data_IF_128935140987
#
_entry.id   IF_128935140987
#
_cell.length_a   1.000
_cell.length_b   1.000
_cell.length_c   1.000
_cell.angle_alpha   90.00
_cell.angle_beta   90.00
_cell.angle_gamma   90.00
#
_symmetry.space_group_name_H-M   'P 1'
#
loop_
_entity.id
_entity.type
_entity.pdbx_description
1 polymer ?
#
# COMPACT_ATOMS: atom_id res chain seq x y z
N UNK A 1 -20.11 -4.24 13.21
CA UNK A 1 -19.50 -2.45 13.12
C UNK A 1 -20.04 -1.83 14.36
N UNK A 2 -18.95 -1.37 15.20
CA UNK A 2 -19.21 -0.61 16.64
C UNK A 2 -19.66 0.95 16.15
N UNK A 3 -20.57 1.41 16.55
CA UNK A 3 -20.42 3.10 16.62
C UNK A 3 -19.52 4.01 16.72
N UNK A 4 -18.37 3.44 17.32
CA UNK A 4 -17.29 3.86 17.87
C UNK A 4 -16.29 3.66 16.59
N UNK A 5 -16.31 2.86 15.42
CA UNK A 5 -15.63 2.49 14.51
C UNK A 5 -16.56 3.99 13.50
N UNK A 6 -17.24 4.10 13.64
CA UNK A 6 -17.97 4.86 12.70
C UNK A 6 -17.98 6.16 12.99
N UNK A 7 -18.12 6.69 14.11
CA UNK A 7 -17.59 8.11 14.80
C UNK A 7 -16.05 8.18 14.82
N UNK A 8 -15.31 7.23 14.72
CA UNK A 8 -13.49 8.01 14.57
C UNK A 8 -13.59 7.57 12.58
N UNK A 9 -14.45 6.89 12.08
CA UNK A 9 -14.05 7.18 10.71
C UNK A 9 -14.70 8.55 9.87
N UNK A 10 -16.14 8.97 10.10
CA UNK A 10 -16.95 9.69 9.13
C UNK A 10 -16.43 11.04 9.35
N UNK A 11 -15.15 11.86 10.36
CA UNK A 11 -14.66 12.96 9.99
C UNK A 11 -13.24 12.84 8.91
N UNK A 12 -12.90 11.66 8.89
CA UNK A 12 -11.46 10.90 7.97
C UNK A 12 -11.53 10.88 6.54
N UNK A 13 -12.58 10.53 6.28
CA UNK A 13 -13.21 10.22 4.73
C UNK A 13 -12.21 11.73 4.07
N UNK A 14 -11.89 11.41 2.85
CA UNK A 14 -10.92 12.19 2.07
C UNK A 14 -9.42 12.89 2.84
N UNK A 15 -8.72 12.29 3.76
CA UNK A 15 -7.58 12.91 4.22
C UNK A 15 -6.54 11.73 4.25
N UNK A 16 -5.36 12.13 4.02
CA UNK A 16 -4.26 10.79 4.09
C UNK A 16 -4.06 10.61 5.56
N UNK A 17 -4.02 11.53 6.34
CA UNK A 17 -3.44 11.10 7.73
C UNK A 17 -1.70 11.05 7.89
N UNK A 18 -1.73 10.68 9.17
CA UNK A 18 -0.16 10.09 9.58
C UNK A 18 0.14 9.16 9.54
N UNK A 19 1.60 9.16 9.68
CA UNK A 19 2.61 7.84 9.59
C UNK A 19 2.89 7.80 8.56
N UNK A 20 3.26 6.48 7.93
CA UNK A 20 4.09 6.34 6.24
C UNK A 20 2.35 6.65 5.22
N UNK A 21 1.58 7.97 5.38
CA UNK A 21 0.70 7.91 4.42
C UNK A 21 1.65 9.26 3.74
N UNK A 22 0.85 9.23 2.68
CA UNK A 22 1.77 10.36 1.77
C UNK A 22 0.86 10.58 0.65
N UNK A 23 0.60 11.95 -0.37
CA UNK A 23 1.15 12.00 -1.50
C UNK A 23 2.17 12.69 -2.26
N UNK A 24 2.50 11.77 -3.04
CA UNK A 24 4.01 12.13 -3.49
C UNK A 24 3.42 12.81 -5.21
N UNK A 25 4.63 13.52 -5.70
CA UNK A 25 4.66 13.66 -7.37
C UNK A 25 5.94 12.87 -7.56
N UNK A 26 5.77 12.24 -8.45
CA UNK A 26 7.15 11.72 -8.92
C UNK A 26 7.32 11.96 -10.60
N UNK A 27 8.51 11.86 -10.91
CA UNK A 27 8.73 11.81 -12.44
C UNK A 27 9.29 10.82 -12.91
N UNK A 28 9.09 9.69 -14.22
CA UNK A 28 9.62 8.49 -14.67
C UNK A 28 10.71 9.07 -15.55
N UNK A 29 12.10 8.80 -15.29
CA UNK A 29 13.43 9.02 -15.78
C UNK A 29 13.78 7.59 -16.87
N UNK A 30 13.86 8.13 -18.09
CA UNK A 30 14.05 7.12 -19.06
C UNK A 30 14.29 5.74 -18.76
N UNK A 31 16.08 6.26 -18.00
CA UNK A 31 17.04 4.81 -17.49
C UNK A 31 16.12 4.28 -16.82
N UNK A 32 15.18 4.46 -16.23
CA UNK A 32 14.48 4.04 -14.98
C UNK A 32 13.27 3.34 -15.19
N UNK A 33 13.25 2.90 -16.83
CA UNK A 33 12.13 2.04 -17.24
C UNK A 33 12.72 0.70 -17.48
N UNK A 34 12.75 -0.46 -16.94
CA UNK A 34 13.26 -1.57 -17.34
C UNK A 34 12.54 -2.61 -18.03
N UNK A 35 11.01 -2.36 -18.47
CA UNK A 35 10.05 -3.19 -19.34
C UNK A 35 9.59 -2.22 -19.84
N UNK A 36 9.80 -1.29 -21.20
CA UNK A 36 9.12 -0.79 -22.06
C UNK A 36 7.62 -0.85 -22.64
N UNK A 37 7.67 -2.71 -22.97
CA UNK A 37 6.17 -3.13 -23.44
C UNK A 37 5.55 -2.76 -22.30
N UNK A 38 5.66 -3.50 -20.95
CA UNK A 38 4.86 -2.88 -20.08
C UNK A 38 4.60 -1.89 -19.44
N UNK A 39 5.51 -1.25 -19.57
CA UNK A 39 5.46 0.35 -19.44
C UNK A 39 4.53 0.96 -20.08
N UNK A 40 4.49 0.71 -21.23
CA UNK A 40 3.43 1.40 -22.26
C UNK A 40 2.15 1.17 -22.37
N UNK A 41 1.95 -0.32 -22.28
CA UNK A 41 0.39 -0.38 -21.60
C UNK A 41 0.14 -0.06 -20.55
N UNK A 42 0.51 0.31 -19.66
CA UNK A 42 0.70 0.85 -17.86
C UNK A 42 0.15 2.18 -18.66
N UNK A 43 0.48 3.00 -19.81
CA UNK A 43 0.69 4.41 -19.68
C UNK A 43 2.10 5.45 -19.60
N UNK A 44 2.73 4.19 -18.75
CA UNK A 44 4.36 4.57 -18.52
C UNK A 44 4.99 5.47 -19.66
N UNK A 45 5.76 6.38 -19.88
CA UNK A 45 6.62 6.92 -20.78
C UNK A 45 7.99 7.99 -19.92
N UNK A 46 9.04 7.87 -20.80
CA UNK A 46 9.73 9.01 -20.00
C UNK A 46 9.40 10.30 -20.17
N UNK A 47 9.93 10.89 -18.92
CA UNK A 47 9.48 11.88 -19.19
C UNK A 47 8.04 13.01 -17.92
N UNK A 48 7.42 11.52 -17.85
CA UNK A 48 6.17 11.08 -17.40
C UNK A 48 6.10 11.87 -15.94
N UNK A 49 4.92 12.49 -15.49
CA UNK A 49 4.58 13.46 -13.63
C UNK A 49 4.15 11.68 -13.52
N UNK A 50 3.94 11.40 -12.71
CA UNK A 50 2.99 10.60 -12.38
C UNK A 50 2.58 10.81 -10.69
N UNK A 51 1.18 10.99 -9.94
CA UNK A 51 1.07 10.72 -8.73
C UNK A 51 0.86 9.57 -8.23
N UNK A 52 1.39 9.36 -6.44
CA UNK A 52 1.29 7.90 -6.25
C UNK A 52 0.46 8.86 -4.76
N UNK A 53 -0.28 8.19 -4.28
CA UNK A 53 -0.53 8.12 -3.03
C UNK A 53 -1.09 6.77 -1.79
N UNK A 54 -0.42 6.77 -0.80
CA UNK A 54 -0.70 5.79 -0.11
C UNK A 54 -1.48 6.36 1.85
N UNK A 55 -2.87 5.77 1.44
CA UNK A 55 -3.60 6.16 2.88
C UNK A 55 -4.50 4.32 2.71
N UNK A 56 -5.12 4.54 4.10
CA UNK A 56 -5.78 3.45 4.59
C UNK A 56 -7.50 3.87 4.91
N UNK A 57 -8.00 2.77 5.54
CA UNK A 57 -9.09 2.69 6.39
C UNK A 57 -9.46 4.41 7.26
N UNK A 58 -8.24 4.99 7.64
CA UNK A 58 -8.15 5.80 9.03
C UNK A 58 -8.89 4.95 10.14
N UNK A 59 -8.86 6.00 10.83
CA UNK A 59 -9.37 5.72 12.59
C UNK A 59 -10.64 4.39 12.70
N UNK A 60 -10.97 4.44 11.25
CA UNK A 60 -12.35 3.21 11.19
C UNK A 60 -11.69 1.80 11.44
N UNK A 61 -11.12 1.56 10.43
CA UNK A 61 -10.54 0.22 10.08
C UNK A 61 -9.93 0.15 11.45
N UNK A 62 -8.84 0.91 12.16
CA UNK A 62 -8.34 0.70 13.34
C UNK A 62 -9.03 0.30 14.54
N UNK A 63 -9.92 0.64 14.69
CA UNK A 63 -11.20 0.70 15.76
C UNK A 63 -11.92 -0.26 15.33
N UNK A 64 -12.09 -1.36 14.43
CA UNK A 64 -12.56 -2.16 13.56
C UNK A 64 -11.65 -3.64 14.09
N UNK A 65 -10.81 -3.67 14.16
CA UNK A 65 -9.05 -4.67 14.58
C UNK A 65 -9.42 -4.64 15.86
N UNK A 66 -9.11 -3.08 16.46
CA UNK A 66 -9.08 -3.42 17.91
C UNK A 66 -10.44 -3.94 18.32
N UNK A 67 -11.98 -3.92 18.05
CA UNK A 67 -12.51 -4.29 18.72
C UNK A 67 -12.80 -6.10 18.71
N UNK A 68 -12.49 -6.32 17.08
CA UNK A 68 -12.54 -7.65 17.07
C UNK A 68 -11.10 -8.63 17.65
N UNK A 69 -10.74 -7.84 18.31
CA UNK A 69 -9.18 -8.07 19.03
C UNK A 69 -9.68 -8.44 19.90
N UNK A 70 -10.37 -7.60 20.50
CA UNK A 70 -11.11 -8.06 22.55
C UNK A 70 -11.91 -9.08 22.16
N UNK A 71 -12.80 -9.33 20.79
CA UNK A 71 -13.92 -10.41 20.52
C UNK A 71 -12.76 -11.77 20.74
N UNK A 72 -12.25 -11.58 19.87
CA UNK A 72 -10.77 -12.90 19.84
C UNK A 72 -10.64 -13.50 21.29
N UNK A 73 -9.82 -12.30 21.63
CA UNK A 73 -9.23 -13.28 23.37
C UNK A 73 -10.66 -13.35 24.50
N UNK A 74 -11.72 -12.97 24.04
CA UNK A 74 -12.33 -13.81 25.17
C UNK A 74 -12.84 -15.42 24.66
N UNK A 75 -13.02 -16.06 23.61
CA UNK A 75 -13.33 -16.74 22.72
C UNK A 75 -12.57 -17.75 22.33
N UNK A 76 -11.19 -17.42 21.97
CA UNK A 76 -10.01 -18.15 21.61
C UNK A 76 -9.76 -19.42 22.13
N UNK A 77 -9.75 -19.35 23.33
CA UNK A 77 -9.37 -20.65 24.25
C UNK A 77 -10.56 -21.11 24.54
N UNK A 78 -11.36 -19.99 25.55
CA UNK A 78 -12.76 -20.82 26.44
C UNK A 78 -13.67 -21.31 25.53
N UNK A 79 -13.68 -20.92 23.76
CA UNK A 79 -15.08 -21.59 22.90
C UNK A 79 -14.23 -22.09 21.94
N UNK A 80 -12.73 -22.30 21.32
CA UNK A 80 -12.88 -22.79 20.29
C UNK A 80 -11.21 -23.84 20.74
N UNK A 81 -10.95 -23.54 21.85
CA UNK A 81 -9.94 -24.83 22.64
C UNK A 81 -8.68 -24.07 21.84
N UNK A 82 -8.41 -22.51 21.47
CA UNK A 82 -7.22 -22.28 20.37
C UNK A 82 -6.28 -22.15 21.70
N UNK A 83 -4.91 -22.37 21.55
CA UNK A 83 -4.27 -22.44 22.79
C UNK A 83 -2.85 -21.49 21.42
N UNK A 84 -2.36 -20.31 22.10
CA UNK A 84 -1.24 -19.55 21.49
C UNK A 84 -0.41 -18.99 22.89
N UNK A 85 0.95 -18.84 22.25
CA UNK A 85 2.27 -18.59 23.29
C UNK A 85 2.25 -16.82 23.30
N UNK A 86 1.45 -16.36 22.18
CA UNK A 86 1.21 -14.95 22.46
C UNK A 86 0.25 -14.27 21.96
N UNK A 87 -0.54 -13.54 22.60
CA UNK A 87 -1.86 -12.82 23.18
C UNK A 87 -2.06 -11.82 21.69
N UNK A 88 -1.21 -11.46 21.06
CA UNK A 88 -0.86 -10.75 20.34
C UNK A 88 -1.27 -11.31 18.49
N UNK A 89 -1.03 -12.86 18.90
CA UNK A 89 -1.54 -13.73 17.71
C UNK A 89 -3.20 -14.06 17.80
N UNK A 90 -4.07 -13.28 18.89
CA UNK A 90 -5.49 -13.60 19.31
C UNK A 90 -6.20 -13.91 17.67
N UNK A 91 -7.34 -14.69 17.47
CA UNK A 91 -7.79 -15.53 16.62
C UNK A 91 -8.98 -16.31 16.84
N UNK A 92 -9.98 -16.57 15.85
CA UNK A 92 -11.06 -17.39 15.43
C UNK A 92 -11.11 -18.04 14.42
N UNK A 93 -11.76 -20.01 14.66
CA UNK A 93 -11.75 -20.37 13.49
C UNK A 93 -12.67 -19.38 12.52
N UNK A 94 -12.08 -19.29 10.97
CA UNK A 94 -12.74 -18.50 9.80
C UNK A 94 -14.62 -18.88 9.58
N UNK A 95 -14.97 -20.18 9.76
CA UNK A 95 -16.32 -19.99 9.65
C UNK A 95 -17.28 -19.94 10.94
N UNK A 96 -16.50 -19.64 11.81
CA UNK A 96 -17.04 -19.59 13.05
C UNK A 96 -17.78 -17.92 13.34
N UNK A 97 -18.83 -17.54 14.10
CA UNK A 97 -19.44 -16.07 13.98
C UNK A 97 -18.64 -15.37 14.32
N UNK A 98 -17.83 -15.15 15.14
CA UNK A 98 -16.37 -14.54 15.25
C UNK A 98 -15.95 -14.18 14.44
N UNK A 99 -15.43 -14.89 13.67
CA UNK A 99 -14.69 -15.08 12.65
C UNK A 99 -15.31 -14.43 11.19
N UNK A 100 -16.71 -14.57 10.64
CA UNK A 100 -17.48 -14.31 9.73
C UNK A 100 -17.85 -12.72 10.14
N UNK A 101 -17.95 -12.78 11.36
CA UNK A 101 -18.44 -11.21 11.93
C UNK A 101 -17.13 -10.46 11.69
N UNK A 102 -15.74 -10.43 12.02
CA UNK A 102 -14.82 -9.82 11.51
C UNK A 102 -14.33 -9.44 10.19
N UNK A 103 -14.52 -10.94 9.40
CA UNK A 103 -14.09 -10.92 8.29
C UNK A 103 -15.09 -9.54 7.04
N UNK A 104 -16.68 -9.89 7.78
CA UNK A 104 -17.49 -8.87 7.31
C UNK A 104 -16.79 -7.55 7.68
N UNK A 105 -16.77 -7.00 8.90
CA UNK A 105 -16.34 -5.92 9.60
C UNK A 105 -14.61 -5.17 8.69
N UNK A 106 -14.30 -6.04 8.58
CA UNK A 106 -12.50 -6.03 7.71
C UNK A 106 -13.05 -5.59 6.33
N UNK A 107 -14.01 -6.45 5.67
CA UNK A 107 -14.90 -6.06 4.57
C UNK A 107 -14.99 -4.36 4.55
N UNK A 108 -15.67 -3.75 5.00
CA UNK A 108 -16.25 -2.70 5.47
C UNK A 108 -14.95 -1.54 5.51
N UNK A 109 -14.09 -1.74 6.64
CA UNK A 109 -12.76 -1.01 6.30
C UNK A 109 -11.98 -0.93 5.31
N UNK A 110 -12.01 -2.07 4.19
CA UNK A 110 -11.04 -1.93 2.85
C UNK A 110 -12.20 -1.28 2.19
N UNK A 111 -13.38 -1.13 1.75
CA UNK A 111 -14.42 -0.73 1.31
C UNK A 111 -14.20 1.19 1.86
N UNK A 112 -14.35 1.23 3.11
CA UNK A 112 -13.96 2.71 3.33
C UNK A 112 -12.62 3.45 3.25
N UNK A 113 -11.49 2.43 2.68
CA UNK A 113 -9.92 2.79 2.62
C UNK A 113 -10.47 3.07 0.93
N UNK A 114 -10.68 2.31 0.23
CA UNK A 114 -11.56 2.71 -1.42
C UNK A 114 -12.15 3.64 -1.75
N UNK A 115 -13.16 4.09 -0.74
CA UNK A 115 -13.98 5.57 -0.45
C UNK A 115 -13.00 6.46 -0.15
N UNK A 116 -12.32 6.91 0.67
CA UNK A 116 -10.93 7.55 0.93
C UNK A 116 -9.70 7.99 0.11
N UNK A 117 -9.48 6.76 -0.93
CA UNK A 117 -8.64 7.03 -1.61
C UNK A 117 -9.09 7.87 -3.03
N UNK A 118 -10.95 7.55 -3.38
CA UNK A 118 -11.00 7.52 -4.45
C UNK A 118 -11.93 9.31 -4.47
N UNK A 119 -12.04 9.60 -3.16
CA UNK A 119 -11.98 11.08 -2.61
C UNK A 119 -10.57 11.54 -2.99
N UNK A 120 -9.58 10.91 -2.60
CA UNK A 120 -8.59 11.46 -2.54
C UNK A 120 -7.69 12.15 -4.19
N UNK A 121 -8.52 10.83 -4.98
CA UNK A 121 -7.91 11.34 -6.15
C UNK A 121 -8.55 11.83 -7.16
N UNK A 122 -10.32 12.18 -6.54
CA UNK A 122 -11.01 13.54 -7.22
C UNK A 122 -10.11 14.84 -6.93
N UNK A 123 -9.41 14.68 -5.26
CA UNK A 123 -8.99 16.47 -4.92
C UNK A 123 -7.86 16.18 -6.03
N UNK A 124 -7.14 15.39 -6.27
CA UNK A 124 -5.78 15.69 -7.01
C UNK A 124 -6.14 16.36 -8.47
N UNK A 125 -7.57 15.83 -8.62
CA UNK A 125 -7.37 15.99 -10.23
C UNK A 125 -8.01 16.99 -10.14
N UNK A 126 -8.48 17.83 -9.28
CA UNK A 126 -8.96 19.25 -9.35
C UNK A 126 -7.68 20.52 -8.92
N UNK A 127 -7.33 19.99 -8.04
CA UNK A 127 -5.97 20.54 -7.31
C UNK A 127 -4.96 20.85 -9.09
N UNK A 128 -4.52 19.69 -9.49
CA UNK A 128 -4.13 19.57 -10.76
C UNK A 128 -4.40 20.41 -11.77
N UNK A 129 -6.07 20.41 -12.15
CA UNK A 129 -6.82 21.18 -13.10
C UNK A 129 -6.60 22.82 -12.67
N UNK A 130 -6.77 22.70 -11.50
CA UNK A 130 -6.99 24.07 -11.07
C UNK A 130 -5.11 24.88 -11.19
N UNK A 131 -4.43 24.63 -11.08
CA UNK A 131 -3.04 24.83 -11.12
C UNK A 131 -2.45 24.77 -12.86
N UNK A 132 -2.66 23.85 -13.22
CA UNK A 132 -2.49 23.76 -14.88
C UNK A 132 -3.50 24.53 -16.41
N UNK A 133 -4.34 24.67 -15.44
CA UNK A 133 -5.85 25.44 -16.47
C UNK A 133 -6.42 24.66 -17.44
N UNK A 134 -6.60 23.78 -17.01
CA UNK A 134 -6.82 22.14 -18.13
C UNK A 134 -7.94 21.51 -17.16
N UNK A 135 -8.81 20.52 -17.65
CA UNK A 135 -9.63 19.81 -16.86
C UNK A 135 -8.53 18.12 -17.06
N UNK A 136 -8.79 17.55 -15.81
CA UNK A 136 -8.20 16.44 -15.24
C UNK A 136 -8.08 15.41 -16.84
N UNK A 137 -9.09 15.23 -17.44
CA UNK A 137 -8.90 14.47 -18.73
C UNK A 137 -8.42 14.78 -19.89
N UNK A 138 -7.99 16.15 -19.86
CA UNK A 138 -7.25 16.48 -20.68
C UNK A 138 -5.69 16.80 -20.16
N UNK A 139 -5.17 16.64 -18.92
CA UNK A 139 -4.19 16.08 -18.52
C UNK A 139 -3.85 14.79 -18.53
N UNK A 140 -4.68 13.87 -19.07
CA UNK A 140 -4.68 12.44 -19.05
C UNK A 140 -4.57 11.75 -17.27
N UNK A 141 -4.99 12.65 -16.30
CA UNK A 141 -5.14 12.39 -15.20
C UNK A 141 -5.89 10.89 -14.85
N UNK A 142 -5.28 9.29 -15.53
CA UNK A 142 -5.88 8.02 -15.38
C UNK A 142 -5.17 7.11 -14.17
N UNK A 143 -5.85 6.42 -13.60
CA UNK A 143 -5.26 5.71 -12.79
C UNK A 143 -4.47 4.62 -13.27
N UNK A 144 -3.71 4.67 -13.02
CA UNK A 144 -2.91 3.09 -13.46
C UNK A 144 -3.02 1.67 -12.49
N UNK A 145 -3.15 2.01 -11.21
CA UNK A 145 -3.96 0.98 -10.82
C UNK A 145 -3.91 1.14 -8.59
N UNK A 146 -4.74 0.59 -7.94
CA UNK A 146 -5.08 1.21 -6.81
C UNK A 146 -5.09 -0.30 -6.52
N UNK A 147 -3.87 -0.74 -5.25
CA UNK A 147 -3.72 -2.05 -4.15
C UNK A 147 -3.70 -1.35 -2.85
N UNK A 148 -4.11 -2.89 -2.13
CA UNK A 148 -3.97 -3.16 -0.53
C UNK A 148 -3.37 -3.70 -0.05
N UNK A 149 -2.35 -4.07 0.97
CA UNK A 149 -1.39 -4.55 1.16
C UNK A 149 -1.66 -4.71 2.80
N UNK A 150 -2.72 -4.67 3.51
CA UNK A 150 -3.34 -4.71 4.91
C UNK A 150 -4.74 -5.32 4.99
N UNK A 151 -5.03 -6.74 4.12
CA UNK A 151 -6.35 -7.44 4.04
C UNK A 151 -5.90 -8.76 3.93
N UNK A 152 -7.08 -9.49 4.62
CA UNK A 152 -7.08 -10.80 4.19
C UNK A 152 -8.33 -10.97 3.21
N UNK A 153 -8.14 -11.95 2.09
CA UNK A 153 -8.88 -12.02 1.04
C UNK A 153 -9.08 -14.01 0.84
N UNK A 154 -10.28 -14.21 0.60
CA UNK A 154 -10.69 -15.62 0.00
C UNK A 154 -10.08 -15.60 -1.13
N UNK A 155 -9.33 -16.51 -1.93
CA UNK A 155 -8.97 -16.70 -2.83
C UNK A 155 -8.07 -18.23 -3.14
N UNK A 156 -8.61 -18.60 -4.60
CA UNK A 156 -8.37 -19.92 -5.11
C UNK A 156 -6.56 -19.83 -5.69
N UNK A 157 -5.94 -21.15 -4.69
CA UNK A 157 -4.42 -21.38 -5.04
C UNK A 157 -4.24 -22.88 -5.03
N UNK A 158 -3.14 -23.52 -5.67
CA UNK A 158 -2.76 -24.32 -5.73
C UNK A 158 -1.79 -25.17 -4.75
N UNK A 159 -2.41 -26.06 -4.46
CA UNK A 159 -1.88 -26.04 -3.07
C UNK A 159 -1.70 -27.75 -2.97
N UNK A 160 -0.79 -28.55 -3.37
CA UNK A 160 -0.23 -30.01 -3.12
C UNK A 160 -1.16 -30.50 -4.60
N UNK A 161 -0.66 -29.62 -5.49
CA UNK A 161 -1.30 -30.40 -6.70
C UNK A 161 -2.81 -29.84 -7.10
N UNK A 162 -3.80 -29.33 -6.09
CA UNK A 162 -5.15 -29.28 -6.08
C UNK A 162 -5.50 -27.90 -5.71
N UNK A 163 -6.60 -27.11 -6.70
CA UNK A 163 -6.99 -25.89 -6.06
C UNK A 163 -7.51 -26.04 -5.05
N UNK A 164 -7.21 -25.48 -3.84
CA UNK A 164 -7.96 -25.05 -3.10
C UNK A 164 -8.20 -23.52 -2.41
N UNK A 165 -9.88 -23.04 -1.54
CA UNK A 165 -10.12 -21.49 -1.86
C UNK A 165 -9.28 -21.47 0.02
N UNK A 166 -8.67 -20.60 0.02
CA UNK A 166 -7.72 -20.06 1.04
C UNK A 166 -8.01 -19.04 1.79
N UNK A 167 -8.28 -18.63 2.96
CA UNK A 167 -8.10 -17.16 3.47
C UNK A 167 -6.71 -16.92 3.54
N UNK A 168 -6.03 -15.77 2.40
CA UNK A 168 -5.07 -15.27 2.53
C UNK A 168 -4.66 -14.04 3.46
N UNK A 169 -4.10 -14.21 4.58
CA UNK A 169 -3.87 -12.86 5.27
C UNK A 169 -1.99 -12.18 4.82
N UNK A 170 -2.35 -11.20 4.30
CA UNK A 170 -1.35 -9.47 4.00
C UNK A 170 -1.08 -8.87 4.75
N UNK A 171 -0.46 -8.03 5.51
CA UNK A 171 0.05 -7.49 6.61
C UNK A 171 1.02 -7.06 6.03
N UNK A 172 1.23 -5.89 5.71
CA UNK A 172 2.59 -5.09 4.82
C UNK A 172 2.84 -6.18 3.63
N UNK A 173 2.07 -6.66 2.73
CA UNK A 173 2.29 -7.40 1.76
C UNK A 173 1.33 -7.32 0.56
N UNK A 174 1.68 -7.23 -0.64
CA UNK A 174 0.60 -6.83 -1.70
C UNK A 174 0.32 -7.70 -2.73
N UNK A 175 -0.97 -8.25 -3.13
CA UNK A 175 -1.29 -9.23 -3.68
C UNK A 175 -0.89 -9.24 -5.55
N UNK A 176 -0.24 -10.33 -5.75
CA UNK A 176 1.03 -9.91 -6.89
C UNK A 176 0.37 -10.88 -7.97
N UNK A 177 -0.94 -11.17 -8.05
CA UNK A 177 -1.60 -12.19 -9.19
C UNK A 177 -0.18 -12.12 -10.72
N UNK A 178 -0.36 -13.44 -10.80
CA UNK A 178 0.35 -13.57 -12.27
C UNK A 178 -0.06 -13.53 -13.44
N UNK A 179 0.49 -13.67 -14.76
CA UNK A 179 -0.38 -13.55 -16.65
C UNK A 179 -1.24 -14.40 -16.42
N UNK A 180 -2.47 -14.07 -16.79
CA UNK A 180 -3.68 -15.12 -17.19
C UNK A 180 -4.92 -14.89 -16.21
N UNK A 181 -4.72 -14.33 -14.81
CA UNK A 181 -5.78 -14.23 -14.15
C UNK A 181 -6.54 -13.50 -14.11
N UNK A 182 -7.95 -14.40 -14.30
CA UNK A 182 -9.47 -13.63 -14.40
C UNK A 182 -9.42 -11.96 -13.83
N UNK A 183 -9.23 -12.12 -12.17
CA UNK A 183 -8.99 -10.97 -11.16
C UNK A 183 -8.45 -10.04 -11.41
N UNK A 184 -7.40 -9.78 -12.48
CA UNK A 184 -6.64 -9.32 -13.14
C UNK A 184 -7.07 -8.36 -14.43
N UNK A 185 -7.64 -6.96 -14.38
CA UNK A 185 -7.90 -6.36 -15.16
C UNK A 185 -7.58 -6.50 -16.74
N UNK A 186 -8.73 -7.09 -17.91
CA UNK A 186 -8.12 -7.45 -19.09
C UNK A 186 -6.34 -6.60 -19.78
N UNK A 187 -6.82 -5.61 -19.75
CA UNK A 187 -5.62 -4.51 -20.21
C UNK A 187 -4.05 -5.68 -19.79
N UNK A 188 -4.45 -5.58 -18.43
CA UNK A 188 -3.22 -6.25 -17.97
C UNK A 188 -2.77 -7.49 -17.48
N UNK A 189 -3.95 -8.09 -17.75
CA UNK A 189 -3.91 -9.76 -17.73
C UNK A 189 -2.60 -10.50 -18.39
N UNK A 190 -2.42 -10.18 -19.31
CA UNK A 190 -1.37 -10.91 -19.96
C UNK A 190 0.07 -11.07 -19.50
N UNK A 191 0.01 -9.76 -18.59
CA UNK A 191 1.08 -8.98 -17.88
C UNK A 191 1.62 -9.56 -16.40
N UNK A 192 0.24 -9.83 -16.05
CA UNK A 192 -0.05 -9.89 -14.77
C UNK A 192 -0.52 -8.68 -14.16
N UNK A 193 -0.64 -9.06 -12.36
CA UNK A 193 -1.09 -7.05 -11.69
C UNK A 193 -0.39 -6.43 -11.76
N UNK A 194 -0.21 -5.16 -12.06
CA UNK A 194 0.28 -4.34 -11.26
C UNK A 194 0.35 -4.48 -9.72
N UNK A 195 1.56 -4.17 -9.48
CA UNK A 195 2.09 -3.86 -8.10
C UNK A 195 2.75 -2.48 -7.63
N UNK A 196 2.20 -1.80 -6.70
CA UNK A 196 2.89 -0.75 -6.81
C UNK A 196 3.51 -0.74 -5.31
N UNK A 197 4.87 -0.42 -5.43
CA UNK A 197 6.04 -0.65 -4.16
C UNK A 197 6.54 1.17 -3.76
N UNK A 198 5.96 1.48 -2.56
CA UNK A 198 6.94 2.77 -2.18
C UNK A 198 7.86 2.51 -1.12
N UNK A 199 8.71 3.17 -1.71
CA UNK A 199 9.98 3.71 -0.90
C UNK A 199 10.03 4.19 0.37
N UNK A 200 10.71 5.71 0.44
CA UNK A 200 10.10 6.67 1.42
C UNK A 200 10.58 7.86 0.46
N UNK A 201 10.24 9.12 1.17
CA UNK A 201 10.27 10.91 0.39
C UNK A 201 11.68 10.58 -0.24
N UNK A 202 12.79 10.51 0.19
CA UNK A 202 13.75 10.58 -0.54
C UNK A 202 14.39 9.36 -1.56
N UNK A 203 13.82 8.33 -1.97
CA UNK A 203 13.99 7.10 -2.51
C UNK A 203 13.16 6.76 -3.66
N UNK A 204 12.22 7.22 -3.57
CA UNK A 204 11.39 7.09 -4.58
C UNK A 204 10.72 5.63 -4.69
N UNK A 205 10.14 5.44 -5.67
CA UNK A 205 8.91 4.24 -5.54
C UNK A 205 9.10 3.26 -6.50
N UNK A 206 8.15 1.97 -6.69
CA UNK A 206 8.78 1.26 -7.97
C UNK A 206 6.88 1.03 -8.78
N UNK A 207 7.04 0.74 -9.80
CA UNK A 207 5.69 -0.64 -10.43
C UNK A 207 6.49 -1.61 -11.00
N UNK A 208 5.78 -2.74 -10.28
CA UNK A 208 5.75 -3.92 -10.75
C UNK A 208 4.81 -4.95 -11.12
N UNK A 209 4.92 -5.79 -11.81
CA UNK A 209 4.25 -7.01 -11.79
C UNK A 209 4.12 -8.22 -11.31
N UNK A 210 3.27 -8.70 -10.72
CA UNK A 210 3.06 -10.17 -10.51
C UNK A 210 3.27 -10.90 -11.56
N UNK A 211 3.69 -12.13 -11.09
CA UNK A 211 4.64 -13.34 -11.69
C UNK A 211 3.79 -14.65 -11.84
N UNK A 212 4.25 -15.29 -12.11
CA UNK A 212 4.06 -17.15 -12.12
C UNK A 212 4.46 -17.52 -10.78
N UNK A 213 5.95 -17.84 -10.22
CA UNK A 213 6.52 -17.44 -9.21
C UNK A 213 6.04 -16.99 -7.99
N UNK A 214 5.02 -15.58 -8.22
CA UNK A 214 4.17 -15.17 -7.05
C UNK A 214 3.32 -16.03 -7.02
N UNK A 215 2.45 -16.76 -7.77
CA UNK A 215 1.88 -17.75 -7.46
C UNK A 215 2.06 -19.25 -6.62
N UNK A 216 2.97 -19.52 -7.12
CA UNK A 216 3.71 -20.37 -6.76
C UNK A 216 4.24 -20.22 -5.32
N UNK A 217 5.12 -19.44 -5.07
CA UNK A 217 5.66 -19.16 -4.20
C UNK A 217 5.09 -18.72 -2.53
N UNK A 218 4.15 -17.88 -3.41
CA UNK A 218 3.63 -16.92 -1.53
C UNK A 218 2.10 -16.64 -1.91
N UNK A 219 1.24 -17.57 -2.25
CA UNK A 219 -0.12 -16.98 -2.74
C UNK A 219 -0.17 -16.06 -3.19
N UNK A 220 0.53 -15.78 -4.74
CA UNK A 220 0.30 -14.40 -5.38
C UNK A 220 0.52 -13.17 -4.41
N UNK A 221 2.23 -13.39 -3.54
CA UNK A 221 2.26 -11.86 -3.07
C UNK A 221 3.67 -11.36 -2.69
N UNK A 222 3.66 -10.39 -2.64
CA UNK A 222 5.41 -9.84 -2.82
C UNK A 222 5.14 -8.31 -1.71
N UNK A 223 6.07 -7.98 -1.41
CA UNK A 223 6.27 -6.67 -0.37
C UNK A 223 5.16 -5.52 -0.98
N UNK A 224 5.49 -4.46 -0.14
CA UNK A 224 4.13 -3.48 -0.16
C UNK A 224 5.40 -1.86 -0.05
N UNK A 225 6.37 -2.29 0.37
CA UNK A 225 7.31 -1.16 0.89
C UNK A 225 8.86 -1.54 1.92
N UNK A 226 9.50 -0.69 1.74
CA UNK A 226 10.85 -0.79 2.29
C UNK A 226 11.06 -1.58 3.67
N UNK A 227 9.73 -1.07 4.33
CA UNK A 227 9.65 -1.84 5.62
C UNK A 227 10.90 -0.75 6.92
N UNK A 228 10.12 -0.36 8.06
CA UNK A 228 11.09 0.58 9.06
C UNK A 228 12.36 -0.70 9.67
N UNK A 229 13.49 0.14 9.92
CA UNK A 229 14.75 -0.39 10.46
C UNK A 229 14.62 0.34 11.74
N UNK A 230 14.04 1.17 12.01
CA UNK A 230 13.83 1.64 13.63
C UNK A 230 12.61 2.38 13.44
N UNK A 231 12.43 2.50 15.18
CA UNK A 231 11.05 2.48 15.61
C UNK A 231 10.78 4.34 15.60
N UNK A 232 9.56 5.01 15.72
CA UNK A 232 9.24 6.47 15.02
C UNK A 232 10.61 7.50 16.29
N UNK A 233 10.12 7.36 17.86
CA UNK A 233 10.78 7.84 18.54
C UNK A 233 12.56 7.72 18.61
N UNK A 234 13.09 6.31 18.16
CA UNK A 234 14.11 6.66 17.21
C UNK A 234 14.65 7.66 16.41
N UNK A 235 13.87 7.82 15.56
CA UNK A 235 14.04 8.19 14.33
C UNK A 235 14.01 9.86 15.00
N UNK A 236 13.16 10.57 15.33
CA UNK A 236 12.81 11.82 16.07
C UNK A 236 14.13 11.90 16.50
N UNK A 237 15.26 10.87 17.57
CA UNK A 237 16.27 11.79 17.94
C UNK A 237 17.35 11.94 17.33
N UNK A 238 17.30 11.18 15.92
CA UNK A 238 18.83 10.74 15.25
C UNK A 238 18.54 11.91 14.00
N UNK A 239 17.33 12.14 13.57
CA UNK A 239 17.18 13.10 12.08
C UNK A 239 16.58 14.38 12.64
N UNK A 240 16.38 15.52 11.86
CA UNK A 240 16.11 16.59 12.09
C UNK A 240 15.16 17.12 10.88
N UNK A 241 13.83 17.34 11.09
CA UNK A 241 12.60 17.35 9.71
C UNK A 241 13.49 18.66 9.18
N UNK A 242 14.06 19.58 9.64
CA UNK A 242 14.09 20.98 8.63
C UNK A 242 15.27 20.63 7.64
N UNK A 243 16.33 19.86 8.62
CA UNK A 243 17.70 19.39 7.66
C UNK A 243 17.18 18.06 6.72
N UNK A 244 16.26 17.17 6.49
CA UNK A 244 15.98 16.63 5.80
C UNK A 244 15.22 17.65 4.81
N UNK A 245 14.34 18.25 4.97
CA UNK A 245 13.65 19.30 4.16
C UNK A 245 14.66 20.11 3.20
N UNK A 246 15.53 20.84 3.62
CA UNK A 246 16.60 21.47 3.17
C UNK A 246 17.45 20.54 2.21
N UNK A 247 17.85 19.37 2.93
CA UNK A 247 18.73 18.42 1.72
C UNK A 247 18.10 17.48 0.45
N UNK A 248 16.63 17.50 1.09
CA UNK A 248 15.69 16.94 -0.04
C UNK A 248 15.28 18.22 -1.43
N UNK A 249 15.68 19.58 -0.58
CA UNK A 249 15.15 20.49 -1.50
C UNK A 249 16.55 20.76 -2.64
N UNK A 250 17.76 20.61 -1.99
CA UNK A 250 18.75 20.56 -2.92
C UNK A 250 18.94 19.58 -3.90
N UNK A 251 17.69 18.73 -3.60
CA UNK A 251 18.03 17.46 -4.40
C UNK A 251 16.48 17.86 -5.65
N UNK A 252 15.90 18.67 -5.16
CA UNK A 252 14.67 18.74 -6.33
C UNK A 252 13.73 18.25 -5.86
N UNK A 253 13.78 18.00 -4.58
CA UNK A 253 12.18 17.50 -4.25
C UNK A 253 11.60 18.19 -2.80
N UNK A 254 10.92 18.55 -3.19
CA UNK A 254 9.61 19.67 -2.77
C UNK A 254 8.84 18.85 -1.76
N UNK A 255 8.81 19.42 -0.25
CA UNK A 255 8.13 18.91 0.92
C UNK A 255 7.24 19.35 1.69
N UNK A 256 5.34 19.34 1.72
CA UNK A 256 4.59 19.98 2.53
C UNK A 256 4.41 19.42 3.60
N UNK A 257 5.03 19.29 5.16
CA UNK A 257 4.56 18.24 5.72
C UNK A 257 3.85 19.32 6.99
N UNK A 258 2.48 18.63 7.67
CA UNK A 258 2.16 18.94 8.90
C UNK A 258 3.01 19.58 9.96
N UNK A 259 3.85 18.25 10.33
CA UNK A 259 5.13 18.61 11.43
C UNK A 259 6.13 18.44 10.54
N UNK A 260 7.38 19.12 11.29
CA UNK A 260 8.94 19.03 11.21
C UNK A 260 9.53 16.98 12.17
N UNK A 261 8.46 17.30 13.19
CA UNK A 261 8.65 16.05 13.96
C UNK A 261 7.81 14.24 13.21
N UNK A 262 7.18 14.88 12.38
CA UNK A 262 6.52 13.43 11.31
C UNK A 262 7.60 13.62 10.30
N UNK A 263 7.89 14.37 9.53
CA UNK A 263 9.47 14.73 8.46
C UNK A 263 10.38 13.19 8.88
N UNK A 264 10.95 13.96 10.36
CA UNK A 264 11.92 13.09 10.99
C UNK A 264 11.68 11.80 11.43
N UNK A 265 10.39 11.68 11.94
CA UNK A 265 10.16 10.08 12.12
C UNK A 265 9.96 9.32 10.86
N UNK A 266 9.67 10.01 9.50
CA UNK A 266 9.71 9.30 7.91
C UNK A 266 10.89 9.53 7.43
N UNK A 267 12.06 9.81 7.63
CA UNK A 267 13.47 9.87 7.37
C UNK A 267 13.26 8.91 6.25
N UNK A 268 13.95 9.08 5.36
CA UNK A 268 14.57 7.78 4.54
C UNK A 268 15.70 6.71 5.17
N UNK A 269 16.69 7.55 5.63
CA UNK A 269 17.30 6.43 7.00
C UNK A 269 16.93 5.28 7.91
N UNK A 270 15.71 5.61 8.00
CA UNK A 270 14.71 5.23 8.64
C UNK A 270 13.89 3.79 8.70
N UNK A 271 14.18 3.94 7.25
CA UNK A 271 13.77 2.36 6.30
C UNK A 271 15.01 1.55 6.14
N UNK A 272 14.35 0.79 5.16
CA UNK A 272 15.41 -0.26 4.05
C UNK A 272 15.72 0.38 3.04
N UNK A 273 16.57 0.14 2.09
CA UNK A 273 16.96 0.56 0.89
C UNK A 273 15.71 -0.32 0.24
N UNK A 274 14.59 0.65 -0.28
CA UNK A 274 13.18 0.22 -1.09
C UNK A 274 14.27 -0.98 -3.02
N UNK A 275 15.49 -0.15 -2.99
CA UNK A 275 15.84 -0.98 -4.41
C UNK A 275 16.51 -2.30 -3.74
N UNK A 276 17.06 -2.56 -2.44
CA UNK A 276 17.40 -3.91 -2.13
C UNK A 276 16.37 -4.83 -2.26
N UNK A 277 15.41 -4.03 -1.70
CA UNK A 277 13.98 -4.90 -1.14
C UNK A 277 13.18 -4.96 -2.63
N UNK A 278 13.25 -4.55 -3.25
CA UNK A 278 12.49 -4.58 -4.87
C UNK A 278 14.09 -6.15 -5.54
N UNK A 279 15.01 -5.64 -5.72
CA UNK A 279 15.76 -6.81 -6.08
C UNK A 279 16.03 -7.83 -5.45
N UNK A 280 15.65 -8.47 -3.85
CA UNK A 280 15.39 -9.42 -3.37
C UNK A 280 14.02 -10.13 -4.44
N UNK A 281 12.64 -9.20 -3.89
CA UNK A 281 11.91 -10.14 -5.04
C UNK A 281 11.74 -10.05 -6.30
N UNK A 282 12.38 -10.02 -7.30
CA UNK A 282 12.91 -10.10 -8.48
C UNK A 282 13.78 -11.25 -8.27
N UNK A 283 14.86 -11.65 -7.70
CA UNK A 283 15.80 -12.39 -7.71
C UNK A 283 14.83 -13.84 -6.94
N UNK A 284 13.68 -13.83 -6.44
CA UNK A 284 12.96 -14.57 -5.77
C UNK A 284 12.04 -14.94 -6.88
N UNK A 285 12.12 -14.06 -8.29
CA UNK A 285 11.03 -14.64 -9.41
C UNK A 285 9.54 -14.39 -8.34
N UNK A 286 9.31 -13.44 -7.81
CA UNK A 286 8.16 -13.29 -7.35
C UNK A 286 7.34 -11.76 -7.71
N UNK A 287 8.07 -10.87 -8.25
CA UNK A 287 8.01 -9.56 -8.58
C UNK A 287 8.31 -9.62 -10.21
N UNK A 288 8.21 -9.02 -11.06
CA UNK A 288 8.81 -7.92 -12.67
C UNK A 288 9.05 -6.57 -12.43
N UNK A 289 10.30 -5.98 -12.58
CA UNK A 289 10.30 -4.43 -12.57
C UNK A 289 9.88 -3.67 -13.71
N UNK A 290 9.02 -3.15 -13.35
CA UNK A 290 8.58 -2.28 -14.75
C UNK A 290 8.93 -0.73 -14.67
N UNK A 291 9.07 -0.27 -13.87
CA UNK A 291 9.82 0.88 -13.63
C UNK A 291 10.16 1.32 -12.44
N UNK A 292 11.08 2.54 -11.89
CA UNK A 292 11.27 3.26 -10.80
C UNK A 292 10.96 4.34 -11.13
N UNK A 293 10.30 5.02 -10.06
CA UNK A 293 9.80 6.74 -10.08
C UNK A 293 10.32 7.20 -8.99
N UNK A 294 10.96 8.64 -9.31
CA UNK A 294 11.73 9.14 -8.28
C UNK A 294 11.06 10.46 -7.96
N UNK A 295 10.88 10.89 -6.79
CA UNK A 295 10.33 12.16 -5.80
C UNK A 295 10.61 13.09 -6.50
N UNK A 296 9.67 13.82 -6.83
CA UNK A 296 9.82 15.51 -6.91
C UNK A 296 9.15 16.77 -5.74
N UNK A 297 8.39 16.04 -5.28
CA UNK A 297 7.38 16.60 -4.43
C UNK A 297 6.53 15.63 -3.60
N UNK A 298 6.34 16.00 -2.23
CA UNK A 298 5.73 14.94 -1.08
C UNK A 298 4.89 16.18 -0.74
N UNK A 299 3.53 15.30 -0.19
CA UNK A 299 2.74 16.21 1.30
C UNK A 299 2.50 14.82 2.21
N UNK A 300 2.81 15.40 3.13
CA UNK A 300 2.59 14.75 4.98
C UNK A 300 1.78 14.90 5.54
N UNK A 301 0.91 14.56 6.00
CA UNK A 301 0.06 14.88 7.13
C UNK A 301 0.61 14.37 8.71
#
# INVERSE_FOLDING_TARGET
>A
ISERAIQRGLEQIGTLGSGNHYLEVQHVKKENIFDLKAAEKMGIFPGQVVVMFHCGSRGFGHQVATDYLQVFLKVMEPKYNIKILDRELACAPFQSKEGQDYFSGMKCGINMSFANRQVIHHRIRECFSKVFGKSAEKLELKQVYDVAHNTAKLEKHKIDGKIKEVLVHRKGATRAFGPGRDEVPATFRALGQPVIIGGSMETGSYLLLGTEGSEEKTFASTAHGAGRTMSRTQAKRMFRGEELIRNMEKRGIYVRSMSMAGVAEEAGGAYKDVDEVIDATVKAGISKKVCKLIPIGNVKG
#
